data_IF_945976537890
#
_entry.id   IF_945976537890
#
_cell.length_a   1.000
_cell.length_b   1.000
_cell.length_c   1.000
_cell.angle_alpha   90.00
_cell.angle_beta   90.00
_cell.angle_gamma   90.00
#
_symmetry.space_group_name_H-M   'P 1'
#
loop_
_entity.id
_entity.type
_entity.pdbx_description
1 polymer ?
#
# COMPACT_ATOMS: atom_id res chain seq x y z
N UNK A 1 -9.37 -6.43 25.21
CA UNK A 1 -10.02 -6.57 24.49
C UNK A 1 -10.91 -8.06 24.35
N UNK A 2 -10.36 -9.43 24.85
CA UNK A 2 -11.15 -10.55 25.34
C UNK A 2 -12.51 -10.00 26.03
N UNK A 3 -12.15 -9.28 26.79
CA UNK A 3 -13.56 -8.98 27.80
C UNK A 3 -14.68 -7.23 27.37
N UNK A 4 -14.17 -6.74 26.16
CA UNK A 4 -14.74 -5.90 25.93
C UNK A 4 -16.23 -6.41 25.27
N UNK A 5 -17.18 -5.69 25.17
CA UNK A 5 -18.39 -5.74 24.28
C UNK A 5 -18.28 -5.81 23.43
N UNK A 6 -18.88 -6.14 22.16
CA UNK A 6 -18.99 -5.74 20.79
C UNK A 6 -19.20 -4.78 20.29
N UNK A 7 -19.95 -4.59 21.05
CA UNK A 7 -20.75 -3.17 20.58
C UNK A 7 -19.78 -1.71 20.76
N UNK A 8 -18.93 -1.98 22.04
CA UNK A 8 -17.92 -0.94 22.56
C UNK A 8 -17.07 -0.97 21.32
N UNK A 9 -16.65 -2.27 20.49
CA UNK A 9 -15.43 -3.03 20.22
C UNK A 9 -15.75 -2.45 18.81
N UNK A 10 -16.79 -2.18 18.30
CA UNK A 10 -17.42 -1.67 17.27
C UNK A 10 -17.05 -0.38 16.96
N UNK A 11 -17.69 0.12 17.65
CA UNK A 11 -17.59 1.75 18.18
C UNK A 11 -16.01 2.26 18.06
N UNK A 12 -15.09 1.55 18.26
CA UNK A 12 -13.46 1.42 18.55
C UNK A 12 -13.53 1.36 17.05
N UNK A 13 -13.63 0.55 15.82
CA UNK A 13 -12.97 -0.16 15.21
C UNK A 13 -13.23 0.94 14.37
N UNK A 14 -14.40 1.87 14.64
CA UNK A 14 -15.17 2.62 13.94
C UNK A 14 -14.75 3.92 13.62
N UNK A 15 -13.62 3.87 14.35
CA UNK A 15 -12.41 5.37 14.37
C UNK A 15 -11.24 4.83 14.05
N UNK A 16 -10.73 3.20 13.72
CA UNK A 16 -9.78 3.59 13.64
C UNK A 16 -9.29 3.56 11.74
N UNK A 17 -8.39 3.83 11.45
CA UNK A 17 -8.22 4.19 10.00
C UNK A 17 -8.58 2.93 9.29
N UNK A 18 -8.41 2.52 8.20
CA UNK A 18 -8.84 1.62 7.49
C UNK A 18 -7.32 0.72 7.06
N UNK A 19 -5.45 1.48 7.51
CA UNK A 19 -4.40 0.70 7.32
C UNK A 19 -4.57 -0.04 8.27
N UNK A 20 -4.76 0.49 9.66
CA UNK A 20 -4.81 0.26 10.68
C UNK A 20 -6.04 -1.01 11.42
N UNK A 21 -7.22 -0.70 10.87
CA UNK A 21 -8.15 -2.32 10.54
C UNK A 21 -7.91 -3.00 10.37
N UNK A 22 -6.88 -3.18 8.95
CA UNK A 22 -6.52 -4.86 8.39
C UNK A 22 -4.83 -5.28 9.54
N UNK A 23 -4.07 -4.05 10.10
CA UNK A 23 -3.23 -4.54 11.27
C UNK A 23 -3.63 -5.12 12.04
N UNK A 24 -4.67 -4.54 12.63
CA UNK A 24 -5.38 -4.90 13.61
C UNK A 24 -5.83 -6.53 13.53
N UNK A 25 -6.47 -6.66 12.55
CA UNK A 25 -7.11 -7.93 11.51
C UNK A 25 -5.81 -9.21 11.50
N UNK A 26 -4.80 -8.76 11.07
CA UNK A 26 -3.65 -9.54 10.68
C UNK A 26 -3.19 -10.14 12.02
N UNK A 27 -3.30 -9.47 13.92
CA UNK A 27 -2.25 -9.36 14.37
C UNK A 27 -3.24 -10.40 15.48
N UNK A 28 -4.67 -10.77 15.66
CA UNK A 28 -5.98 -10.83 16.38
C UNK A 28 -6.92 -11.93 15.72
N UNK A 29 -7.32 -13.45 16.10
CA UNK A 29 -8.11 -13.95 15.37
C UNK A 29 -9.21 -13.50 15.87
N UNK A 30 -9.52 -13.01 16.66
CA UNK A 30 -10.89 -12.42 17.09
C UNK A 30 -11.38 -11.06 16.17
N UNK A 31 -10.17 -10.38 16.11
CA UNK A 31 -10.51 -9.22 15.25
C UNK A 31 -10.07 -9.78 13.85
N UNK A 32 -9.39 -10.77 13.16
CA UNK A 32 -9.85 -10.97 12.16
C UNK A 32 -11.31 -11.35 11.65
N UNK A 33 -11.47 -12.07 12.41
CA UNK A 33 -13.51 -12.55 12.65
C UNK A 33 -14.39 -12.02 12.66
N UNK A 34 -14.47 -10.46 13.39
CA UNK A 34 -14.78 -9.33 13.44
C UNK A 34 -14.64 -8.64 12.60
N UNK A 35 -13.58 -8.37 11.91
CA UNK A 35 -13.19 -6.56 10.66
C UNK A 35 -13.49 -7.80 9.27
N UNK A 36 -13.82 -9.18 9.37
CA UNK A 36 -13.37 -9.93 8.07
C UNK A 36 -12.93 -9.50 6.73
N UNK A 37 -12.06 -8.50 6.22
CA UNK A 37 -11.65 -7.87 5.39
C UNK A 37 -11.23 -8.68 4.21
N UNK A 38 -11.90 -7.72 3.26
CA UNK A 38 -12.35 -8.70 1.64
C UNK A 38 -11.04 -8.44 1.31
N UNK A 39 -10.72 -9.22 0.02
CA UNK A 39 -9.11 -9.42 -0.97
C UNK A 39 -9.35 -7.94 -1.40
N UNK A 40 -10.30 -6.98 -1.62
CA UNK A 40 -10.38 -5.82 -2.07
C UNK A 40 -9.59 -4.76 -1.10
N UNK A 41 -9.85 -4.71 0.47
CA UNK A 41 -9.46 -4.26 1.19
C UNK A 41 -7.99 -4.16 1.66
N UNK A 42 -7.55 -5.56 1.61
CA UNK A 42 -5.90 -6.05 1.95
C UNK A 42 -5.33 -5.69 0.53
N UNK A 43 -5.72 -5.54 -0.35
CA UNK A 43 -5.24 -5.03 -1.77
C UNK A 43 -5.18 -3.31 -1.50
N UNK A 44 -6.04 -2.61 -1.04
CA UNK A 44 -5.65 -1.26 -0.85
C UNK A 44 -4.60 -0.50 -0.03
N UNK A 45 -5.02 -1.68 1.27
CA UNK A 45 -3.75 -1.23 2.39
C UNK A 45 -2.52 -1.53 1.74
N UNK A 46 -2.31 -2.93 1.13
CA UNK A 46 -1.18 -3.21 0.05
C UNK A 46 -0.93 -1.85 -0.57
N UNK A 47 -1.24 -1.32 -1.60
CA UNK A 47 -1.48 -0.20 -2.26
C UNK A 47 -0.91 1.00 -1.42
N UNK A 48 -1.48 1.19 -0.70
CA UNK A 48 -1.54 2.53 0.59
C UNK A 48 -0.07 2.60 0.92
N UNK A 49 0.75 1.17 1.73
CA UNK A 49 1.99 1.12 2.62
C UNK A 49 3.00 0.88 1.30
N UNK A 50 2.96 0.44 0.13
CA UNK A 50 3.42 0.92 -1.22
C UNK A 50 4.17 2.29 -1.38
N UNK A 51 2.96 3.63 -1.17
CA UNK A 51 3.19 4.52 -1.14
C UNK A 51 4.01 5.52 0.07
N UNK A 52 4.04 4.54 0.97
CA UNK A 52 5.29 4.74 2.48
C UNK A 52 6.69 4.67 2.06
N UNK A 53 7.20 5.59 2.45
CA UNK A 53 8.96 5.31 1.67
C UNK A 53 9.36 4.14 2.74
N UNK A 54 9.24 4.18 3.68
CA UNK A 54 9.82 3.15 4.89
C UNK A 54 9.74 1.66 4.67
N UNK A 55 8.39 1.58 3.91
CA UNK A 55 7.67 0.27 3.53
C UNK A 55 8.08 -0.19 1.87
N UNK A 56 7.52 0.98 0.73
CA UNK A 56 7.51 0.79 -0.26
C UNK A 56 8.76 1.71 -1.11
N UNK A 57 9.25 2.01 -0.56
CA UNK A 57 10.63 2.48 -0.93
C UNK A 57 10.18 3.81 -1.58
N UNK A 58 11.22 4.30 -2.44
CA UNK A 58 10.72 5.29 -3.61
C UNK A 58 9.74 5.78 -4.65
N UNK A 59 9.26 6.39 -4.65
CA UNK A 59 8.26 7.05 -5.94
C UNK A 59 8.62 7.65 -6.94
N UNK A 60 9.07 6.62 -8.19
CA UNK A 60 9.66 7.34 -9.57
C UNK A 60 8.97 8.57 -9.95
N UNK A 61 9.78 9.47 -10.01
CA UNK A 61 9.27 10.59 -11.16
C UNK A 61 9.59 10.49 -12.77
N UNK A 62 8.88 10.01 -13.41
CA UNK A 62 9.48 10.32 -15.17
C UNK A 62 8.62 11.69 -15.17
N UNK A 63 9.37 12.56 -16.10
CA UNK A 63 9.47 13.63 -16.63
C UNK A 63 9.24 13.37 -17.90
N UNK A 64 7.92 13.86 -18.49
CA UNK A 64 7.14 13.38 -19.57
C UNK A 64 7.73 14.30 -20.99
N UNK A 65 8.61 15.25 -20.81
CA UNK A 65 9.62 16.26 -21.82
C UNK A 65 10.23 15.11 -22.72
N UNK A 66 11.49 14.65 -21.44
CA UNK A 66 12.61 14.05 -21.73
C UNK A 66 12.61 12.73 -21.39
N UNK A 67 11.89 11.51 -20.83
CA UNK A 67 12.14 10.45 -20.30
C UNK A 67 12.74 9.94 -19.61
N UNK A 68 12.94 10.92 -18.89
CA UNK A 68 14.09 10.81 -17.76
C UNK A 68 13.47 10.27 -16.42
N UNK A 69 13.85 8.76 -15.92
CA UNK A 69 13.38 8.34 -14.29
C UNK A 69 14.70 9.38 -13.63
N UNK A 70 13.99 9.64 -12.05
CA UNK A 70 14.23 9.94 -11.31
C UNK A 70 13.74 9.35 -9.81
N UNK A 71 14.59 8.55 -9.25
CA UNK A 71 16.38 8.71 -9.49
C UNK A 71 16.27 7.54 -10.54
N UNK A 72 17.23 7.71 -11.11
CA UNK A 72 18.10 6.40 -12.59
C UNK A 72 17.84 4.97 -11.65
N UNK A 73 17.59 3.92 -12.35
CA UNK A 73 17.26 2.37 -12.35
C UNK A 73 18.44 1.62 -11.54
N UNK A 74 19.41 2.61 -12.03
CA UNK A 74 20.95 1.92 -11.56
C UNK A 74 21.00 2.53 -9.97
N UNK A 75 20.16 3.08 -9.19
CA UNK A 75 20.53 3.85 -7.88
C UNK A 75 20.52 2.41 -7.34
N UNK A 76 20.44 3.45 -5.84
CA UNK A 76 20.98 2.25 -4.79
C UNK A 76 18.82 2.23 -4.48
N UNK A 77 18.41 3.62 -4.65
CA UNK A 77 17.39 3.77 -4.05
C UNK A 77 16.36 3.04 -5.10
N UNK A 78 16.76 2.82 -6.35
CA UNK A 78 15.72 1.65 -7.33
C UNK A 78 15.41 0.51 -6.87
N UNK A 79 16.84 0.15 -6.45
CA UNK A 79 17.27 -1.21 -5.85
C UNK A 79 16.50 -1.39 -5.16
N UNK A 80 16.34 -0.68 -4.03
CA UNK A 80 15.44 -1.33 -2.42
C UNK A 80 13.69 -0.68 -2.82
N UNK A 81 13.40 -1.09 -4.17
CA UNK A 81 12.27 -0.15 -4.11
C UNK A 81 11.65 -1.53 -4.51
N UNK A 82 10.40 -1.26 -4.12
CA UNK A 82 9.09 -2.18 -3.99
C UNK A 82 7.74 -1.95 -4.16
N UNK A 83 7.03 -2.78 -4.68
CA UNK A 83 5.64 -2.79 -5.20
C UNK A 83 4.45 -3.77 -4.81
N UNK A 84 3.28 -3.21 -4.99
CA UNK A 84 2.23 -4.04 -4.42
C UNK A 84 1.84 -4.77 -5.40
N UNK A 85 2.08 -6.51 -4.92
CA UNK A 85 1.66 -7.68 -6.03
C UNK A 85 0.29 -8.11 -5.64
N UNK A 86 -0.48 -7.61 -6.14
CA UNK A 86 -1.91 -8.49 -6.32
C UNK A 86 -2.23 -9.84 -6.08
N UNK A 87 -1.64 -10.71 -6.86
CA UNK A 87 -1.76 -12.01 -6.72
C UNK A 87 -1.43 -12.75 -5.61
N UNK A 88 0.03 -12.22 -4.66
CA UNK A 88 0.65 -13.01 -3.61
C UNK A 88 0.34 -12.05 -2.28
N UNK A 89 -0.92 -10.81 -2.22
CA UNK A 89 -0.87 -9.94 -1.24
C UNK A 89 0.25 -9.38 -0.49
N UNK A 90 1.65 -8.86 -1.11
CA UNK A 90 2.91 -8.79 -0.42
C UNK A 90 3.03 -7.69 -1.22
N UNK A 91 3.87 -6.97 -0.36
CA UNK A 91 5.16 -6.20 -0.98
C UNK A 91 6.31 -7.14 -1.63
N UNK A 92 6.58 -6.50 -2.76
CA UNK A 92 7.46 -7.63 -3.55
C UNK A 92 8.67 -6.46 -4.29
N UNK A 93 9.94 -7.03 -4.15
CA UNK A 93 11.12 -6.01 -4.67
C UNK A 93 10.63 -6.02 -6.45
N UNK A 94 11.39 -4.65 -6.44
CA UNK A 94 11.15 -4.16 -8.23
C UNK A 94 11.40 -5.15 -9.53
N UNK A 95 12.34 -6.60 -9.25
CA UNK A 95 13.00 -7.33 -9.73
C UNK A 95 12.37 -8.57 -9.91
N UNK A 96 11.11 -8.28 -9.45
CA UNK A 96 9.35 -9.49 -9.36
C UNK A 96 8.79 -8.74 -10.46
N UNK A 97 8.67 -7.54 -10.98
CA UNK A 97 7.89 -6.82 -12.05
C UNK A 97 8.97 -6.37 -13.53
N UNK A 98 7.66 -6.44 -14.14
CA UNK A 98 8.72 -6.07 -15.25
C UNK A 98 8.45 -4.49 -15.38
N UNK A 99 10.18 -3.58 -15.73
CA UNK A 99 10.15 -2.37 -15.78
C UNK A 99 9.58 -1.24 -16.49
N UNK A 100 8.99 -2.08 -17.61
CA UNK A 100 7.75 -1.48 -18.33
C UNK A 100 6.46 -0.77 -17.78
N UNK A 101 5.86 -2.17 -16.80
CA UNK A 101 4.87 -2.25 -16.18
C UNK A 101 5.05 -1.15 -14.91
N UNK A 102 6.25 -0.91 -14.44
CA UNK A 102 6.15 -0.05 -13.40
C UNK A 102 6.31 1.30 -13.47
N UNK A 103 6.43 1.28 -14.77
CA UNK A 103 6.84 2.82 -15.08
C UNK A 103 5.49 3.47 -16.15
N UNK A 104 4.81 2.69 -16.20
CA UNK A 104 3.67 3.29 -17.51
C UNK A 104 2.85 3.88 -16.40
N UNK A 105 2.21 4.88 -16.58
CA UNK A 105 1.25 5.87 -16.10
C UNK A 105 0.03 5.24 -15.22
N UNK A 106 -0.46 4.32 -16.11
CA UNK A 106 -1.51 3.62 -14.83
C UNK A 106 -1.34 2.61 -14.18
N UNK A 107 -0.14 1.73 -14.38
CA UNK A 107 0.05 0.87 -13.31
C UNK A 107 1.54 1.63 -12.11
N UNK A 108 2.34 3.04 -12.39
CA UNK A 108 3.36 3.06 -11.58
C UNK A 108 2.83 3.94 -9.82
N UNK A 109 3.51 3.79 -9.44
CA UNK A 109 3.65 4.64 -8.13
C UNK A 109 2.85 5.63 -8.35
N UNK A 110 1.79 6.58 -8.04
CA UNK A 110 1.36 7.80 -7.71
C UNK A 110 2.48 8.70 -7.04
N UNK A 111 2.78 9.74 -7.84
CA UNK A 111 3.34 10.83 -6.57
C UNK A 111 2.71 11.36 -5.11
N UNK A 112 3.67 11.64 -4.59
CA UNK A 112 3.22 12.15 -3.06
C UNK A 112 2.26 13.38 -3.45
N UNK A 113 1.31 13.56 -2.76
CA UNK A 113 0.37 14.28 -3.01
C UNK A 113 -0.55 14.47 -3.99
N UNK A 114 -0.56 13.74 -4.45
CA UNK A 114 -1.45 13.98 -6.35
C UNK A 114 -2.77 13.06 -5.51
N UNK A 115 -3.87 13.15 -6.53
CA UNK A 115 -5.03 13.18 -5.93
C UNK A 115 -4.99 11.53 -5.83
N UNK A 116 -4.35 10.91 -6.87
CA UNK A 116 -4.42 9.52 -6.60
C UNK A 116 -4.02 8.68 -5.79
N UNK A 117 -2.61 9.33 -5.43
CA UNK A 117 -2.23 8.73 -3.98
C UNK A 117 -2.54 9.07 -2.29
N UNK A 118 -3.71 10.12 -2.73
CA UNK A 118 -4.83 10.78 -1.47
C UNK A 118 -5.58 9.37 -1.69
N UNK A 119 -6.61 9.59 -2.53
CA UNK A 119 -7.33 8.38 -2.90
C UNK A 119 -6.95 6.96 -2.26
N UNK A 120 -5.65 6.53 -2.54
CA UNK A 120 -4.80 5.17 -1.94
C UNK A 120 -5.01 5.18 -0.83
N UNK A 121 -5.04 6.74 0.00
CA UNK A 121 -4.73 7.02 1.45
C UNK A 121 -5.85 6.71 2.26
N UNK A 122 -7.46 7.14 1.33
CA UNK A 122 -8.29 7.60 1.88
C UNK A 122 -9.00 6.21 2.12
N UNK A 123 -9.92 5.52 2.79
CA UNK A 123 -10.61 4.54 2.60
C UNK A 123 -11.33 5.23 3.79
#
# INVERSE_FOLDING_TARGET
>A
LHNVPLDILLVILGYVDPISLINLAQTCQVLRATIRPTRANLLQRLLALELIPEYGGIVPLIRSRTIQVSPPMSSKDWQSNKYACGGCLKLLPHTRFDNHNILRLDLRKPPSGSKEANRLADW
#
